data_IF_507784032477
#
_entry.id   IF_507784032477
#
_cell.length_a   1.000
_cell.length_b   1.000
_cell.length_c   1.000
_cell.angle_alpha   90.00
_cell.angle_beta   90.00
_cell.angle_gamma   90.00
#
_symmetry.space_group_name_H-M   'P 1'
#
loop_
_entity.id
_entity.type
_entity.pdbx_description
1 polymer ?
#
# COMPACT_ATOMS: atom_id res chain seq x y z
N UNK A 1 2.72 20.42 36.06
CA UNK A 1 2.39 19.59 34.98
C UNK A 1 0.91 18.64 35.19
N UNK A 2 0.18 18.90 33.48
CA UNK A 2 -1.17 18.79 33.97
C UNK A 2 -1.60 17.46 33.88
N UNK A 3 -1.93 16.10 35.28
CA UNK A 3 -1.88 14.91 35.15
C UNK A 3 -2.05 14.40 34.04
N UNK A 4 -3.25 15.01 33.47
CA UNK A 4 -3.62 14.29 32.13
C UNK A 4 -3.12 14.24 30.79
N UNK A 5 -1.88 15.36 30.91
CA UNK A 5 -1.12 15.60 29.62
C UNK A 5 -0.04 14.03 29.96
N UNK A 6 0.15 13.83 31.07
CA UNK A 6 1.34 12.95 31.51
C UNK A 6 1.00 11.44 31.39
N UNK A 7 -0.61 11.19 31.18
CA UNK A 7 -1.20 9.87 31.77
C UNK A 7 -1.27 9.73 29.94
N UNK A 8 -1.81 10.70 29.09
CA UNK A 8 -1.76 10.52 27.77
C UNK A 8 0.01 10.08 27.21
N UNK A 9 1.01 11.00 27.68
CA UNK A 9 2.38 10.85 26.84
C UNK A 9 2.64 9.32 27.26
N UNK A 10 2.41 8.57 28.54
CA UNK A 10 3.09 7.68 29.10
C UNK A 10 2.17 6.31 28.20
N UNK A 11 0.62 6.46 28.04
CA UNK A 11 0.04 5.59 27.13
C UNK A 11 0.68 5.62 25.83
N UNK A 12 0.82 6.55 25.21
CA UNK A 12 1.67 6.41 23.45
C UNK A 12 2.56 6.24 23.46
N UNK A 13 3.58 6.67 24.60
CA UNK A 13 5.06 5.81 24.83
C UNK A 13 4.68 4.25 24.79
N UNK A 14 3.90 3.97 25.95
CA UNK A 14 3.53 2.13 25.84
C UNK A 14 3.33 1.77 24.87
N UNK A 15 2.06 2.51 23.83
CA UNK A 15 1.64 1.81 22.70
C UNK A 15 2.70 1.97 21.30
N UNK A 16 3.83 2.56 21.65
CA UNK A 16 4.36 2.37 20.41
C UNK A 16 5.89 1.72 20.95
N UNK A 17 6.27 1.26 22.20
CA UNK A 17 7.09 0.67 22.91
C UNK A 17 6.22 -1.04 22.17
N UNK A 18 5.27 -0.99 22.41
CA UNK A 18 4.33 -2.43 21.72
C UNK A 18 4.66 -2.39 20.29
N UNK A 19 4.33 -1.71 19.66
CA UNK A 19 4.52 -1.81 17.74
C UNK A 19 5.71 -1.97 17.75
N UNK A 20 6.66 -1.06 17.94
CA UNK A 20 7.93 -1.40 17.73
C UNK A 20 8.24 -2.65 18.28
N UNK A 21 8.35 -2.90 19.52
CA UNK A 21 8.82 -4.32 19.87
C UNK A 21 8.16 -5.23 18.94
N UNK A 22 6.94 -5.20 18.62
CA UNK A 22 6.28 -6.37 17.68
C UNK A 22 7.09 -6.35 16.58
N UNK A 23 7.48 -4.99 15.97
CA UNK A 23 8.08 -4.79 14.17
C UNK A 23 9.44 -5.41 14.53
N UNK A 24 10.37 -4.84 15.51
CA UNK A 24 11.91 -5.38 15.30
C UNK A 24 12.06 -7.03 16.00
N UNK A 25 10.69 -7.73 16.81
CA UNK A 25 10.58 -8.65 17.18
C UNK A 25 10.78 -9.74 16.22
N UNK A 26 9.32 -9.37 15.41
CA UNK A 26 9.40 -10.44 14.11
C UNK A 26 10.36 -10.39 13.35
N UNK A 27 10.59 -12.03 13.43
CA UNK A 27 11.64 -12.31 12.08
C UNK A 27 10.71 -11.98 10.70
N UNK A 28 11.19 -11.11 9.96
CA UNK A 28 11.05 -11.23 8.75
C UNK A 28 11.63 -11.98 7.51
N UNK A 29 10.86 -12.89 6.92
CA UNK A 29 11.34 -13.74 6.19
C UNK A 29 11.89 -12.89 5.06
N UNK A 30 13.10 -12.24 5.03
CA UNK A 30 13.81 -11.56 4.13
C UNK A 30 14.41 -13.01 3.29
N UNK A 31 13.28 -13.42 2.08
CA UNK A 31 13.36 -14.56 1.35
C UNK A 31 14.69 -13.80 0.25
N UNK A 32 15.28 -15.05 -0.17
CA UNK A 32 16.21 -13.85 -1.10
C UNK A 32 15.77 -13.10 -2.07
N UNK A 33 16.48 -12.72 -2.86
CA UNK A 33 15.70 -10.98 -3.48
C UNK A 33 15.33 -11.88 -4.68
N UNK A 34 14.13 -12.45 -5.16
CA UNK A 34 13.98 -13.14 -6.08
C UNK A 34 14.46 -12.54 -7.09
N UNK A 35 15.51 -13.56 -7.71
CA UNK A 35 15.95 -13.06 -9.63
C UNK A 35 14.70 -13.22 -10.41
N UNK A 36 13.95 -12.45 -10.42
CA UNK A 36 12.57 -12.59 -11.56
C UNK A 36 12.57 -11.79 -12.41
N UNK A 37 12.53 -13.19 -13.29
CA UNK A 37 12.97 -12.89 -14.83
C UNK A 37 11.30 -12.07 -15.44
N UNK A 38 11.26 -11.09 -16.47
CA UNK A 38 9.84 -10.47 -16.81
C UNK A 38 8.71 -11.31 -17.64
N UNK A 39 9.64 -12.61 -17.84
CA UNK A 39 8.21 -14.09 -18.19
C UNK A 39 7.88 -14.45 -16.85
N UNK A 40 8.44 -14.85 -15.90
CA UNK A 40 8.16 -15.29 -14.76
C UNK A 40 7.06 -14.41 -13.93
N UNK A 41 7.46 -13.04 -14.20
CA UNK A 41 6.44 -12.16 -13.64
C UNK A 41 5.10 -11.63 -14.99
N UNK A 42 5.10 -11.80 -16.17
CA UNK A 42 3.87 -11.66 -17.13
C UNK A 42 3.28 -13.48 -16.64
N UNK A 43 3.59 -14.23 -16.65
CA UNK A 43 3.03 -15.76 -16.26
C UNK A 43 1.95 -15.84 -14.72
N UNK A 44 2.97 -15.24 -13.93
CA UNK A 44 2.56 -14.90 -12.25
C UNK A 44 1.25 -13.56 -12.03
N UNK A 45 1.52 -12.55 -12.93
CA UNK A 45 0.25 -11.75 -13.44
C UNK A 45 -0.89 -12.29 -13.85
N UNK A 46 -0.49 -12.74 -14.85
CA UNK A 46 -1.71 -13.06 -15.70
C UNK A 46 -2.98 -14.51 -15.54
N UNK A 47 -1.86 -15.31 -14.90
CA UNK A 47 -2.79 -16.61 -14.59
C UNK A 47 -2.72 -16.75 -13.07
N UNK A 48 -1.91 -15.74 -11.95
CA UNK A 48 -2.64 -16.09 -11.04
C UNK A 48 -3.12 -15.00 -10.15
N UNK A 49 -3.09 -13.59 -11.04
CA UNK A 49 -3.64 -12.57 -11.02
C UNK A 49 -4.57 -11.56 -11.78
N UNK A 50 -4.85 -12.47 -12.75
CA UNK A 50 -5.51 -12.10 -14.08
C UNK A 50 -6.68 -11.21 -13.78
N UNK A 51 -7.18 -11.89 -12.92
CA UNK A 51 -8.47 -10.63 -12.14
C UNK A 51 -8.03 -9.61 -12.08
N UNK A 52 -7.59 -9.33 -10.77
CA UNK A 52 -6.61 -7.96 -10.64
C UNK A 52 -5.82 -7.14 -11.58
N UNK A 53 -5.32 -7.60 -12.46
CA UNK A 53 -4.50 -6.66 -13.49
C UNK A 53 -6.08 -6.66 -14.25
N UNK A 54 -7.01 -6.83 -14.60
CA UNK A 54 -8.24 -6.71 -15.65
C UNK A 54 -9.00 -5.57 -14.61
N UNK A 55 -9.10 -5.95 -13.38
CA UNK A 55 -9.70 -4.62 -12.57
C UNK A 55 -8.83 -3.25 -12.27
N UNK A 56 -7.37 -3.21 -12.50
CA UNK A 56 -6.62 -1.82 -11.72
C UNK A 56 -6.65 -1.79 -13.61
N UNK A 57 -6.95 -2.23 -14.92
CA UNK A 57 -7.19 -1.60 -16.24
C UNK A 57 -8.44 -1.20 -16.27
N UNK A 58 -9.60 -1.65 -15.80
CA UNK A 58 -10.89 -1.01 -15.37
C UNK A 58 -10.48 0.73 -14.83
N UNK A 59 -9.92 0.22 -13.92
CA UNK A 59 -9.87 1.56 -12.98
C UNK A 59 -9.03 2.65 -13.61
N UNK A 60 -7.98 2.31 -14.82
CA UNK A 60 -7.10 3.37 -15.44
C UNK A 60 -8.45 3.66 -16.29
N UNK A 61 -9.00 2.59 -17.19
CA UNK A 61 -10.16 3.41 -18.31
C UNK A 61 -10.87 4.57 -17.50
N UNK A 62 -11.32 4.15 -16.58
CA UNK A 62 -12.31 5.41 -15.58
C UNK A 62 -11.69 6.32 -15.11
N UNK A 63 -10.62 6.30 -15.13
CA UNK A 63 -9.61 7.21 -14.48
C UNK A 63 -9.15 8.30 -15.87
N UNK A 64 -8.94 7.89 -16.70
CA UNK A 64 -8.72 8.36 -18.05
C UNK A 64 -9.97 9.23 -18.65
N UNK A 65 -11.56 8.15 -18.74
CA UNK A 65 -12.39 9.19 -19.07
C UNK A 65 -12.67 10.57 -18.07
N UNK A 66 -12.55 10.00 -16.86
CA UNK A 66 -12.84 11.24 -16.21
C UNK A 66 -11.59 12.54 -16.08
N UNK A 67 -10.73 11.87 -16.55
CA UNK A 67 -9.62 12.81 -16.48
C UNK A 67 -9.63 13.81 -17.98
N UNK A 68 -10.57 13.37 -19.09
CA UNK A 68 -10.40 13.82 -20.09
C UNK A 68 -11.84 14.74 -20.23
N UNK A 69 -12.60 13.85 -19.28
CA UNK A 69 -13.69 15.34 -18.81
C UNK A 69 -13.74 16.55 -18.20
N UNK A 70 -12.74 16.29 -17.73
CA UNK A 70 -12.32 16.96 -16.53
C UNK A 70 -11.51 18.13 -17.12
N UNK A 71 -10.61 18.02 -18.19
CA UNK A 71 -9.58 18.83 -19.14
C UNK A 71 -10.39 19.82 -20.11
N UNK A 72 -11.71 19.17 -20.71
CA UNK A 72 -12.73 19.46 -21.52
C UNK A 72 -13.53 20.68 -20.64
N UNK A 73 -13.67 20.38 -19.57
CA UNK A 73 -14.51 21.30 -18.81
C UNK A 73 -13.56 22.79 -18.30
N UNK A 74 -12.52 22.63 -18.48
CA UNK A 74 -11.48 24.05 -18.03
C UNK A 74 -11.42 24.82 -19.42
N UNK A 75 -11.80 24.45 -20.35
CA UNK A 75 -11.48 24.73 -22.23
C UNK A 75 -12.77 25.83 -22.34
N UNK A 76 -13.95 25.58 -21.41
CA UNK A 76 -15.44 26.35 -21.33
C UNK A 76 -15.50 27.37 -20.68
#
# INVERSE_FOLDING_TARGET
>A
MNKRKVAIGVTALLFFAVVLGSVLMTQWPAGELADTDNAELGITLFETYGIAVLMVGFVLFVALLGGVFIAQEEER
#
